data_IF_389057347714
#
_entry.id   IF_389057347714
#
_cell.length_a   1.000
_cell.length_b   1.000
_cell.length_c   1.000
_cell.angle_alpha   90.00
_cell.angle_beta   90.00
_cell.angle_gamma   90.00
#
_symmetry.space_group_name_H-M   'P 1'
#
loop_
_entity.id
_entity.type
_entity.pdbx_description
1 polymer ?
#
# COMPACT_ATOMS: atom_id res chain seq x y z
N UNK A 1 7.46 -73.47 -0.51
CA UNK A 1 7.48 -73.37 0.59
C UNK A 1 6.52 -72.48 2.04
N UNK A 2 6.18 -73.48 2.72
CA UNK A 2 5.26 -72.94 3.79
C UNK A 2 5.66 -71.80 4.61
N UNK A 3 4.93 -70.57 5.35
CA UNK A 3 3.98 -70.37 6.00
C UNK A 3 4.38 -68.93 6.48
N UNK A 4 3.75 -68.62 7.67
CA UNK A 4 2.19 -68.69 8.08
C UNK A 4 0.82 -67.66 7.95
N UNK A 5 -0.27 -68.08 8.45
CA UNK A 5 -1.37 -67.17 9.02
C UNK A 5 -1.62 -66.74 10.08
N UNK A 6 -1.94 -65.22 10.22
CA UNK A 6 -2.71 -65.00 11.61
C UNK A 6 -3.38 -63.51 11.73
N UNK A 7 -4.83 -64.36 12.63
CA UNK A 7 -5.70 -63.97 11.87
C UNK A 7 -6.72 -62.42 12.51
N UNK A 8 -7.85 -62.25 11.75
CA UNK A 8 -8.92 -61.49 11.75
C UNK A 8 -9.10 -60.73 13.34
N UNK A 9 -9.02 -59.37 13.13
CA UNK A 9 -9.39 -59.09 14.67
C UNK A 9 -10.53 -57.21 13.71
N UNK A 10 -11.86 -58.01 14.03
CA UNK A 10 -13.07 -56.81 13.43
C UNK A 10 -13.17 -55.97 14.53
N UNK A 11 -12.99 -54.57 14.36
CA UNK A 11 -13.03 -52.97 15.29
C UNK A 11 -14.48 -52.73 14.55
N UNK A 12 -15.80 -52.38 15.41
CA UNK A 12 -16.43 -51.40 14.53
C UNK A 12 -15.60 -50.11 14.08
N UNK A 13 -16.62 -49.48 13.09
CA UNK A 13 -16.83 -47.90 12.52
C UNK A 13 -17.63 -47.45 13.52
N UNK A 14 -16.99 -46.82 14.06
CA UNK A 14 -17.89 -45.49 15.12
C UNK A 14 -18.17 -44.53 13.91
N UNK A 15 -18.91 -44.38 13.33
CA UNK A 15 -19.26 -43.17 13.07
C UNK A 15 -19.76 -41.90 13.99
N UNK A 16 -19.06 -41.28 13.83
CA UNK A 16 -19.23 -39.58 14.89
C UNK A 16 -20.42 -39.03 14.22
N UNK A 17 -21.22 -39.12 14.80
CA UNK A 17 -22.59 -38.50 14.36
C UNK A 17 -22.12 -37.22 15.33
N UNK A 18 -22.19 -36.10 15.54
CA UNK A 18 -22.19 -35.03 15.90
C UNK A 18 -23.68 -34.18 15.96
N UNK A 19 -24.35 -34.23 16.97
CA UNK A 19 -25.91 -34.13 16.82
C UNK A 19 -26.31 -33.07 17.38
N UNK A 20 -25.30 -31.52 17.09
CA UNK A 20 -25.98 -30.13 17.26
C UNK A 20 -26.25 -29.48 16.61
N UNK A 21 -27.47 -29.31 15.99
CA UNK A 21 -27.83 -28.11 15.04
C UNK A 21 -28.01 -26.70 16.36
N UNK A 22 -27.30 -26.00 15.89
CA UNK A 22 -27.28 -24.52 16.97
C UNK A 22 -28.79 -24.11 16.48
N UNK A 23 -29.83 -23.91 17.97
CA UNK A 23 -31.26 -23.06 17.35
C UNK A 23 -30.54 -21.91 17.12
N UNK A 24 -32.26 -21.59 16.15
CA UNK A 24 -32.43 -20.22 15.68
C UNK A 24 -32.11 -19.10 15.96
N UNK A 25 -31.99 -19.35 17.95
CA UNK A 25 -31.96 -18.06 18.74
C UNK A 25 -30.75 -17.94 18.82
N UNK A 26 -30.04 -19.54 19.24
CA UNK A 26 -28.13 -19.53 19.06
C UNK A 26 -27.76 -19.00 18.03
N UNK A 27 -28.25 -19.24 16.79
CA UNK A 27 -27.55 -18.83 15.57
C UNK A 27 -27.84 -17.51 15.38
N UNK A 28 -29.22 -16.76 15.86
CA UNK A 28 -29.80 -15.27 15.30
C UNK A 28 -28.43 -14.62 16.79
N UNK A 29 -28.52 -14.66 17.98
CA UNK A 29 -27.38 -14.41 18.58
C UNK A 29 -25.83 -14.17 18.57
N UNK A 30 -25.35 -15.63 17.66
CA UNK A 30 -24.08 -15.39 17.32
C UNK A 30 -24.40 -14.83 15.97
N UNK A 31 -25.10 -13.95 14.94
CA UNK A 31 -25.24 -13.38 13.90
C UNK A 31 -25.08 -11.82 14.43
N UNK A 32 -26.07 -11.94 15.36
CA UNK A 32 -26.04 -10.34 16.40
C UNK A 32 -24.33 -9.96 16.85
N UNK A 33 -23.84 -11.09 17.45
CA UNK A 33 -22.50 -10.77 18.04
C UNK A 33 -21.52 -10.49 17.01
N UNK A 34 -21.66 -10.98 15.71
CA UNK A 34 -21.00 -11.39 14.72
C UNK A 34 -21.15 -9.55 14.20
N UNK A 35 -21.94 -9.20 13.87
CA UNK A 35 -22.35 -8.12 13.49
C UNK A 35 -21.91 -6.80 14.38
N UNK A 36 -22.14 -7.14 16.11
CA UNK A 36 -21.23 -6.19 16.88
C UNK A 36 -19.85 -6.04 17.04
N UNK A 37 -19.48 -6.77 16.83
CA UNK A 37 -17.73 -7.46 16.89
C UNK A 37 -17.28 -7.07 14.83
N UNK A 38 -17.88 -6.81 14.40
CA UNK A 38 -17.67 -6.32 12.78
C UNK A 38 -18.50 -5.81 12.22
N UNK A 39 -18.82 -4.15 13.10
CA UNK A 39 -19.46 -3.05 12.18
C UNK A 39 -19.04 -3.32 10.66
N UNK A 40 -20.18 -3.52 9.70
CA UNK A 40 -20.13 -3.89 8.18
C UNK A 40 -18.82 -2.53 7.77
N UNK A 41 -17.90 -3.75 7.21
CA UNK A 41 -16.62 -3.12 6.67
C UNK A 41 -17.53 -2.11 5.82
N UNK A 42 -17.22 -0.45 5.88
CA UNK A 42 -17.43 0.26 5.16
C UNK A 42 -16.67 0.72 3.66
N UNK A 43 -17.43 0.70 2.45
CA UNK A 43 -17.22 0.44 0.79
C UNK A 43 -16.44 0.78 0.91
N UNK A 44 -14.77 0.38 0.08
CA UNK A 44 -13.81 0.98 -0.16
C UNK A 44 -14.30 2.21 -1.01
N UNK A 45 -13.40 3.87 -0.72
CA UNK A 45 -13.93 4.62 -1.78
C UNK A 45 -13.47 3.78 -3.64
N UNK A 46 -13.97 4.67 -4.74
CA UNK A 46 -13.48 4.14 -5.90
C UNK A 46 -12.05 5.28 -5.97
N UNK A 47 -11.42 4.48 -7.32
CA UNK A 47 -10.58 5.51 -7.99
C UNK A 47 -10.83 6.71 -8.53
N UNK A 48 -12.45 7.22 -8.90
CA UNK A 48 -12.81 8.20 -9.16
C UNK A 48 -12.70 9.08 -8.14
N UNK A 49 -13.47 8.68 -7.18
CA UNK A 49 -13.78 9.21 -5.73
C UNK A 49 -12.35 10.23 -5.04
N UNK A 50 -11.49 8.92 -4.80
CA UNK A 50 -10.28 9.49 -4.63
C UNK A 50 -9.37 10.35 -5.39
N UNK A 51 -9.64 10.11 -7.12
CA UNK A 51 -9.32 11.26 -7.78
C UNK A 51 -9.86 12.58 -7.60
N UNK A 52 -10.94 12.98 -7.40
CA UNK A 52 -11.76 14.29 -6.85
C UNK A 52 -11.35 14.32 -5.57
N UNK A 53 -11.09 13.99 -4.63
CA UNK A 53 -10.51 14.12 -3.25
C UNK A 53 -9.14 14.96 -3.55
N UNK A 54 -8.97 14.40 -4.02
CA UNK A 54 -7.85 14.75 -4.45
C UNK A 54 -6.85 15.97 -5.34
N UNK A 55 -7.80 15.81 -6.24
CA UNK A 55 -7.85 16.84 -7.47
C UNK A 55 -8.33 18.56 -6.08
N UNK A 56 -9.23 17.98 -5.61
CA UNK A 56 -9.70 19.52 -4.56
C UNK A 56 -8.73 19.83 -3.82
N UNK A 57 -7.52 18.99 -3.12
CA UNK A 57 -6.78 19.64 -2.62
C UNK A 57 -5.08 19.83 -2.82
N UNK A 58 -4.82 19.77 -4.30
CA UNK A 58 -3.57 19.55 -5.28
C UNK A 58 -3.68 20.73 -4.72
N UNK A 59 -3.78 21.99 -5.06
CA UNK A 59 -3.46 23.69 -4.83
C UNK A 59 -2.52 23.70 -3.26
N UNK A 60 -3.37 23.13 -2.52
CA UNK A 60 -3.06 23.14 -0.88
C UNK A 60 -1.65 22.22 -0.89
N UNK A 61 -2.14 21.23 -1.32
CA UNK A 61 -0.60 20.47 -1.10
C UNK A 61 0.63 20.59 -2.09
N UNK A 62 0.22 21.69 -3.17
CA UNK A 62 1.39 22.07 -3.71
C UNK A 62 1.71 23.36 -2.87
N UNK A 63 0.82 23.86 -2.27
CA UNK A 63 1.21 25.44 -1.15
C UNK A 63 2.68 24.77 -0.08
N UNK A 64 1.79 23.82 0.67
CA UNK A 64 2.66 23.03 1.82
C UNK A 64 3.69 22.76 1.33
N UNK A 65 4.04 21.77 0.21
CA UNK A 65 5.64 21.05 -0.05
C UNK A 65 6.65 21.99 0.65
N UNK A 66 6.66 22.84 0.57
CA UNK A 66 7.61 23.58 1.46
C UNK A 66 7.61 22.93 2.86
N UNK A 67 6.77 22.90 3.53
CA UNK A 67 6.59 22.26 4.96
C UNK A 67 6.89 21.03 5.05
N UNK A 68 6.37 19.88 4.00
CA UNK A 68 6.65 18.50 3.79
C UNK A 68 7.94 18.84 3.59
N UNK A 69 8.87 18.70 2.70
CA UNK A 69 9.87 18.70 2.62
C UNK A 69 10.48 19.17 4.20
N UNK A 70 10.43 19.95 4.74
CA UNK A 70 10.72 20.29 6.53
C UNK A 70 10.75 18.69 7.20
N UNK A 71 9.08 18.43 7.00
CA UNK A 71 9.21 17.10 7.44
C UNK A 71 9.96 15.70 7.06
N UNK A 72 9.51 15.23 5.73
CA UNK A 72 9.16 14.59 5.12
C UNK A 72 10.90 13.93 4.53
N UNK A 73 11.59 15.15 4.02
CA UNK A 73 12.42 15.31 3.13
C UNK A 73 13.84 14.72 3.41
N UNK A 74 13.69 14.44 4.58
CA UNK A 74 14.88 13.83 5.02
C UNK A 74 14.99 12.69 4.59
N UNK A 75 13.47 11.35 4.94
CA UNK A 75 13.53 10.33 4.94
C UNK A 75 13.15 9.75 3.93
N UNK A 76 12.06 10.74 2.38
CA UNK A 76 12.31 10.66 0.84
C UNK A 76 13.92 10.72 0.44
N UNK A 77 14.58 11.58 0.97
CA UNK A 77 16.23 11.57 0.36
C UNK A 77 17.02 10.21 0.85
N UNK A 78 16.63 9.58 2.04
CA UNK A 78 17.17 8.58 2.90
C UNK A 78 17.09 7.19 1.76
N UNK A 79 15.41 7.16 1.51
CA UNK A 79 15.01 6.06 0.61
C UNK A 79 15.07 6.25 -0.84
N UNK A 80 15.58 7.45 -1.47
CA UNK A 80 14.83 7.65 -2.80
C UNK A 80 16.35 7.95 -3.69
N UNK A 81 17.95 8.22 -2.81
CA UNK A 81 18.83 8.57 -2.77
C UNK A 81 19.69 7.90 -4.43
N UNK A 82 19.32 6.62 -3.82
CA UNK A 82 19.83 5.74 -4.99
C UNK A 82 19.05 5.03 -5.74
N UNK A 83 18.05 4.80 -6.25
CA UNK A 83 17.02 5.29 -7.18
C UNK A 83 17.42 5.45 -8.54
N UNK A 84 17.68 4.78 -9.19
CA UNK A 84 18.56 5.10 -10.36
C UNK A 84 17.53 4.19 -12.02
N UNK A 85 18.09 4.12 -12.89
CA UNK A 85 18.19 3.68 -14.27
C UNK A 85 16.66 4.54 -14.48
N UNK A 86 15.84 3.86 -15.20
CA UNK A 86 14.23 4.24 -15.26
C UNK A 86 13.32 3.84 -14.65
N UNK A 87 12.87 5.30 -13.07
CA UNK A 87 12.35 5.19 -12.30
C UNK A 87 10.95 5.06 -12.42
N UNK A 88 9.86 4.63 -11.38
CA UNK A 88 9.12 4.82 -11.77
C UNK A 88 8.09 5.41 -10.23
N UNK A 89 7.46 6.91 -10.26
CA UNK A 89 6.92 7.25 -9.16
C UNK A 89 5.57 6.98 -9.44
N UNK A 90 4.86 6.14 -8.37
CA UNK A 90 3.45 5.86 -8.18
C UNK A 90 3.09 6.41 -7.34
N UNK A 91 2.00 7.23 -7.75
CA UNK A 91 1.15 8.54 -6.98
C UNK A 91 2.48 9.35 -6.48
N UNK A 92 2.60 9.56 -8.01
CA UNK A 92 3.91 10.69 -7.82
C UNK A 92 3.32 12.24 -7.01
N UNK A 93 1.57 12.34 -6.88
CA UNK A 93 0.98 13.81 -6.31
C UNK A 93 1.62 14.65 -7.20
N UNK A 94 2.15 15.67 -6.58
CA UNK A 94 3.07 17.13 -6.92
C UNK A 94 4.23 16.72 -7.31
N UNK A 95 4.87 15.97 -7.44
CA UNK A 95 6.34 15.27 -7.68
C UNK A 95 7.23 15.79 -6.39
N UNK A 96 6.79 15.44 -5.33
CA UNK A 96 7.59 15.56 -4.12
C UNK A 96 8.97 15.23 -4.07
N UNK A 97 8.93 13.52 -4.73
CA UNK A 97 9.75 12.72 -4.67
C UNK A 97 11.18 12.92 -5.77
N UNK A 98 10.84 13.85 -6.64
CA UNK A 98 11.62 14.03 -7.83
C UNK A 98 12.99 14.79 -7.55
N UNK A 99 12.89 15.50 -6.42
CA UNK A 99 14.28 15.94 -6.32
C UNK A 99 15.54 15.31 -5.13
N UNK A 100 14.60 14.08 -5.17
CA UNK A 100 15.13 13.40 -4.34
C UNK A 100 16.57 12.05 -4.88
N UNK A 101 15.82 12.01 -6.45
CA UNK A 101 15.86 11.21 -7.35
C UNK A 101 17.38 11.56 -7.87
N UNK A 102 17.98 10.66 -8.34
CA UNK A 102 19.72 10.76 -9.56
C UNK A 102 19.28 11.68 -10.83
N UNK A 103 19.69 12.76 -11.02
CA UNK A 103 19.78 13.84 -11.86
C UNK A 103 20.04 12.58 -13.54
N UNK A 104 20.70 11.37 -13.08
CA UNK A 104 20.69 10.14 -13.91
C UNK A 104 19.35 9.65 -14.26
N UNK A 105 18.45 9.54 -13.88
CA UNK A 105 17.10 9.12 -14.05
C UNK A 105 16.26 9.69 -14.90
N UNK A 106 15.84 8.39 -15.69
CA UNK A 106 14.71 8.99 -16.51
C UNK A 106 13.47 8.84 -15.54
N UNK A 107 12.68 9.71 -15.37
CA UNK A 107 11.91 9.90 -14.17
C UNK A 107 10.44 9.89 -15.35
N UNK A 108 9.53 8.87 -14.65
CA UNK A 108 7.92 8.64 -15.11
C UNK A 108 7.28 8.81 -13.96
N UNK A 109 6.37 10.08 -13.90
CA UNK A 109 5.45 10.20 -12.54
C UNK A 109 4.14 9.48 -12.92
N UNK A 110 3.43 8.65 -12.07
CA UNK A 110 1.67 8.35 -12.23
C UNK A 110 1.38 8.90 -11.34
N UNK A 111 -0.02 9.81 -11.73
CA UNK A 111 -1.17 9.58 -10.45
C UNK A 111 -2.42 9.59 -10.76
N UNK A 112 -3.71 9.40 -10.01
CA UNK A 112 -4.82 9.47 -10.73
C UNK A 112 -5.71 10.65 -11.05
N UNK A 113 -5.09 11.83 -10.20
CA UNK A 113 -5.59 13.20 -10.22
C UNK A 113 -4.74 13.90 -11.20
N UNK A 114 -5.52 14.23 -12.50
CA UNK A 114 -4.85 15.49 -13.57
C UNK A 114 -4.11 16.59 -12.60
N UNK A 115 -4.48 17.36 -12.17
CA UNK A 115 -4.39 18.40 -10.67
C UNK A 115 -3.46 18.34 -10.34
N UNK A 116 -3.17 17.28 -9.47
CA UNK A 116 -1.77 16.86 -9.11
C UNK A 116 -0.75 16.65 -9.96
N UNK A 117 -0.80 16.05 -10.97
CA UNK A 117 0.22 15.90 -12.59
C UNK A 117 0.43 17.52 -12.85
N UNK A 118 -0.42 18.14 -13.26
CA UNK A 118 -0.36 19.96 -13.60
C UNK A 118 0.88 20.03 -12.53
N UNK A 119 0.77 20.24 -11.46
CA UNK A 119 2.18 20.45 -10.17
C UNK A 119 3.09 19.84 -10.37
N UNK A 120 3.19 18.30 -10.55
CA UNK A 120 4.31 17.60 -10.98
C UNK A 120 4.91 17.82 -11.97
N UNK A 121 4.31 18.15 -13.30
CA UNK A 121 5.42 18.53 -14.63
C UNK A 121 5.65 20.18 -14.06
N UNK A 122 5.24 20.96 -13.55
CA UNK A 122 5.92 21.92 -13.27
C UNK A 122 7.47 21.88 -12.22
N UNK A 123 7.17 20.93 -11.00
CA UNK A 123 8.13 20.28 -10.26
C UNK A 123 9.60 19.84 -11.31
N UNK A 124 9.25 19.31 -12.45
CA UNK A 124 9.88 18.33 -13.22
C UNK A 124 10.76 19.40 -13.88
N UNK A 125 9.99 20.78 -14.49
CA UNK A 125 10.59 21.52 -15.51
C UNK A 125 11.57 22.79 -14.44
N UNK A 126 11.37 22.63 -13.09
CA UNK A 126 11.39 23.46 -12.32
C UNK A 126 12.95 22.61 -11.86
N UNK A 127 13.13 21.52 -11.39
CA UNK A 127 13.94 20.89 -11.20
C UNK A 127 15.02 20.11 -12.59
N UNK A 128 14.77 20.87 -13.69
CA UNK A 128 15.09 20.61 -15.26
C UNK A 128 16.12 19.13 -15.37
N UNK A 129 14.75 18.31 -14.61
CA UNK A 129 14.68 17.16 -14.50
C UNK A 129 14.01 16.16 -15.93
N UNK A 130 14.91 15.34 -16.29
CA UNK A 130 14.12 14.80 -17.59
C UNK A 130 13.27 13.82 -16.76
N UNK A 131 12.48 13.75 -17.72
CA UNK A 131 10.74 12.65 -17.24
C UNK A 131 9.69 13.55 -18.35
N UNK A 132 8.60 12.36 -17.80
CA UNK A 132 7.44 12.83 -18.17
C UNK A 132 6.09 11.58 -16.89
N UNK A 133 4.86 12.26 -17.09
CA UNK A 133 3.91 12.13 -16.14
C UNK A 133 2.10 11.92 -16.89
N UNK A 134 2.12 11.12 -16.17
CA UNK A 134 0.74 9.99 -16.88
C UNK A 134 -0.64 10.37 -15.76
N UNK A 135 -1.75 10.28 -16.24
CA UNK A 135 -2.83 10.09 -15.51
C UNK A 135 -3.16 8.99 -15.60
N UNK A 136 -3.36 7.99 -14.77
CA UNK A 136 -2.89 6.42 -14.43
C UNK A 136 -3.23 5.41 -13.10
N UNK A 137 -4.60 4.40 -13.23
CA UNK A 137 -4.53 3.86 -11.75
C UNK A 137 -3.57 2.88 -11.84
N UNK A 138 -3.04 3.08 -10.16
CA UNK A 138 -1.88 2.53 -9.74
C UNK A 138 -2.17 1.14 -9.88
N UNK A 139 -3.42 0.56 -9.76
CA UNK A 139 -3.88 -0.67 -10.09
C UNK A 139 -4.26 -1.83 -11.50
N UNK A 140 -3.40 -0.54 -12.26
CA UNK A 140 -4.31 -1.07 -13.67
C UNK A 140 -3.23 -0.18 -14.40
N UNK A 141 -2.16 -0.46 -14.43
CA UNK A 141 -0.99 0.58 -14.93
C UNK A 141 -1.04 0.10 -16.54
N UNK A 142 -0.66 1.16 -17.34
CA UNK A 142 -0.54 0.85 -18.54
C UNK A 142 1.19 0.97 -19.10
N UNK A 143 1.42 0.29 -18.87
CA UNK A 143 3.26 -0.44 -19.10
C UNK A 143 3.30 -1.78 -19.30
N UNK A 144 4.30 -2.01 -20.15
CA UNK A 144 4.65 -3.48 -20.47
C UNK A 144 5.41 -3.63 -18.75
N UNK A 145 5.52 -4.86 -18.76
CA UNK A 145 6.38 -5.97 -17.73
C UNK A 145 7.67 -5.47 -18.03
N UNK A 146 8.48 -5.25 -16.59
CA UNK A 146 9.82 -5.29 -16.52
C UNK A 146 10.17 -3.93 -17.20
N UNK A 147 9.59 -2.74 -17.42
CA UNK A 147 9.87 -1.60 -17.73
C UNK A 147 10.64 -0.65 -16.79
N UNK A 148 10.92 -1.31 -15.72
CA UNK A 148 11.61 -0.10 -14.73
C UNK A 148 12.02 -0.73 -13.70
N UNK A 149 13.58 0.35 -13.80
CA UNK A 149 14.81 -0.38 -12.91
C UNK A 149 14.57 -0.06 -11.57
N UNK A 150 13.89 1.03 -10.88
CA UNK A 150 13.33 1.09 -9.66
C UNK A 150 11.86 1.63 -9.82
N UNK A 151 11.30 1.14 -8.97
CA UNK A 151 9.91 1.89 -8.81
C UNK A 151 9.30 2.16 -7.17
N UNK A 152 9.15 3.37 -7.10
CA UNK A 152 9.20 4.29 -6.13
C UNK A 152 7.70 4.46 -5.42
N UNK A 153 7.20 4.84 -4.45
CA UNK A 153 6.31 5.31 -3.51
C UNK A 153 6.04 5.65 -2.72
N UNK A 154 5.35 7.10 -2.20
CA UNK A 154 5.71 7.48 -0.63
C UNK A 154 4.30 8.10 -0.55
N UNK A 155 3.89 7.75 0.95
CA UNK A 155 2.89 7.88 1.33
C UNK A 155 1.47 8.13 1.07
N UNK A 156 1.38 6.96 -0.08
CA UNK A 156 0.14 6.30 -1.24
C UNK A 156 -0.60 5.01 -1.18
N UNK A 157 -0.32 3.96 -0.70
CA UNK A 157 -0.82 2.63 -0.24
C UNK A 157 -2.28 2.92 0.75
N UNK A 158 -2.30 3.95 1.51
CA UNK A 158 -2.92 4.00 2.20
C UNK A 158 -4.72 4.23 1.36
N UNK A 159 -4.72 5.12 0.20
CA UNK A 159 -5.79 5.53 0.19
C UNK A 159 -5.79 4.51 -1.16
N UNK A 160 -5.26 4.00 -1.86
CA UNK A 160 -5.49 2.86 -3.12
C UNK A 160 -6.89 2.10 -2.62
N UNK A 161 -8.02 1.58 -3.30
CA UNK A 161 -8.90 1.13 -3.37
C UNK A 161 -8.38 -0.51 -3.05
N UNK A 162 -7.73 -0.72 -3.78
CA UNK A 162 -6.81 -2.04 -3.52
C UNK A 162 -5.49 -2.14 -3.64
N UNK A 163 -4.71 -1.53 -2.36
CA UNK A 163 -3.42 -1.78 -2.39
C UNK A 163 -2.71 -3.03 -2.97
N UNK A 164 -3.63 -4.06 -2.86
CA UNK A 164 -2.45 -5.71 -3.15
C UNK A 164 -2.43 -5.25 -4.18
N UNK A 165 -3.48 -5.04 -4.98
CA UNK A 165 -3.76 -5.06 -6.80
C UNK A 165 -2.79 -3.82 -7.22
N UNK A 166 -2.13 -2.87 -6.80
CA UNK A 166 -1.23 -1.56 -7.05
C UNK A 166 0.13 -2.37 -6.37
N UNK A 167 0.44 -2.85 -5.39
CA UNK A 167 1.66 -3.78 -5.39
C UNK A 167 1.97 -4.82 -6.26
N UNK A 168 1.03 -5.62 -6.74
CA UNK A 168 1.63 -6.61 -8.75
C UNK A 168 1.71 -6.02 -9.21
N UNK A 169 0.84 -4.82 -9.60
CA UNK A 169 1.50 -3.81 -10.92
C UNK A 169 2.89 -3.29 -10.46
N UNK A 170 2.90 -2.80 -9.14
CA UNK A 170 4.58 -2.26 -9.06
C UNK A 170 5.45 -3.34 -9.31
N UNK A 171 4.99 -4.43 -8.79
CA UNK A 171 6.20 -6.09 -9.12
C UNK A 171 6.35 -6.24 -10.44
N UNK A 172 4.92 -5.99 -11.04
CA UNK A 172 5.31 -6.57 -12.39
C UNK A 172 6.02 -5.54 -13.41
N UNK A 173 5.35 -4.30 -13.25
CA UNK A 173 6.39 -3.30 -14.36
C UNK A 173 7.85 -3.21 -13.67
N UNK A 174 8.20 -3.54 -12.65
CA UNK A 174 9.83 -3.83 -12.14
C UNK A 174 10.46 -4.82 -12.51
N UNK A 175 11.77 -4.20 -13.38
CA UNK A 175 12.64 -5.70 -13.94
C UNK A 175 12.94 -6.50 -12.64
N UNK A 176 13.26 -7.33 -13.36
CA UNK A 176 13.62 -8.71 -11.85
C UNK A 176 15.07 -8.73 -11.41
N UNK A 177 16.07 -7.47 -11.55
CA UNK A 177 17.31 -7.09 -10.93
C UNK A 177 17.01 -5.57 -10.66
N UNK A 178 15.56 -5.05 -10.71
CA UNK A 178 15.29 -3.77 -9.73
C UNK A 178 15.09 -3.57 -8.74
N UNK A 179 14.27 -2.71 -8.26
CA UNK A 179 13.92 -2.92 -6.58
C UNK A 179 12.77 -1.64 -6.52
N UNK A 180 11.85 -2.08 -5.34
CA UNK A 180 10.74 -1.39 -4.99
C UNK A 180 11.01 -0.98 -3.87
N UNK A 181 11.07 0.51 -3.80
CA UNK A 181 11.10 0.98 -2.53
C UNK A 181 9.95 2.28 -2.20
N UNK A 182 9.62 1.95 -1.00
CA UNK A 182 8.02 2.77 -0.36
C UNK A 182 8.51 3.26 0.87
N UNK A 183 7.88 4.43 0.99
CA UNK A 183 8.41 5.33 2.05
C UNK A 183 6.50 5.53 2.67
N UNK A 184 6.02 4.82 3.37
CA UNK A 184 4.71 4.59 4.27
C UNK A 184 4.88 5.71 5.53
N UNK A 185 3.16 5.80 5.88
CA UNK A 185 2.81 6.46 7.12
C UNK A 185 1.97 4.90 7.25
N UNK A 186 2.61 4.49 8.95
CA UNK A 186 2.11 3.88 9.53
C UNK A 186 1.39 4.01 11.13
N UNK A 187 0.43 3.03 11.63
CA UNK A 187 -0.02 3.34 13.14
C UNK A 187 1.30 3.53 14.26
N UNK A 188 1.33 4.11 14.69
CA UNK A 188 2.31 4.72 15.40
C UNK A 188 2.62 3.64 17.03
N UNK A 189 4.06 3.21 16.94
CA UNK A 189 3.97 2.31 18.41
C UNK A 189 3.80 3.48 19.80
N UNK A 190 3.70 4.39 19.85
CA UNK A 190 3.32 5.15 20.88
C UNK A 190 2.36 5.21 21.03
N UNK A 191 1.56 5.15 22.20
CA UNK A 191 0.32 4.55 22.76
C UNK A 191 -0.91 6.48 22.79
N UNK A 192 -0.12 7.17 23.24
CA UNK A 192 -0.78 8.25 22.53
C UNK A 192 -1.02 8.65 21.26
N UNK A 193 -0.07 8.68 20.52
CA UNK A 193 -0.59 8.80 18.73
C UNK A 193 -0.99 7.79 18.12
N UNK A 194 -1.21 6.51 18.84
CA UNK A 194 -1.82 5.62 18.15
C UNK A 194 -3.22 5.87 18.44
N UNK A 195 -3.18 5.83 19.56
CA UNK A 195 -4.88 6.64 19.77
C UNK A 195 -5.68 7.59 19.14
N UNK A 196 -4.49 8.59 19.24
CA UNK A 196 -4.69 9.91 18.42
C UNK A 196 -5.54 9.17 16.96
N UNK A 197 -4.42 9.00 16.38
CA UNK A 197 -4.49 8.43 14.63
C UNK A 197 -6.12 7.44 14.41
N UNK A 198 -6.15 6.46 15.83
CA UNK A 198 -7.40 5.69 15.18
C UNK A 198 -8.24 6.64 15.70
N UNK A 199 -8.64 7.65 16.40
CA UNK A 199 -9.77 8.58 16.83
C UNK A 199 -10.31 9.56 15.72
N UNK A 200 -8.95 9.43 14.78
CA UNK A 200 -9.29 10.21 13.68
C UNK A 200 -9.28 9.87 12.26
N UNK A 201 -9.00 8.46 12.49
CA UNK A 201 -9.03 7.28 11.27
C UNK A 201 -10.29 7.16 10.28
N UNK A 202 -11.61 7.16 11.06
CA UNK A 202 -12.73 7.42 10.45
C UNK A 202 -12.82 8.74 9.64
N UNK A 203 -12.62 9.76 10.31
CA UNK A 203 -12.97 11.15 9.67
C UNK A 203 -11.98 11.53 8.73
N UNK A 204 -11.10 11.10 8.91
CA UNK A 204 -9.71 11.43 7.49
C UNK A 204 -9.49 10.39 6.57
N UNK A 205 -10.49 9.36 6.55
CA UNK A 205 -11.14 8.26 5.32
C UNK A 205 -11.89 9.01 4.76
N UNK A 206 -13.60 9.63 5.03
CA UNK A 206 -14.62 9.99 4.50
C UNK A 206 -13.91 11.39 4.01
N UNK A 207 -13.48 12.29 4.39
CA UNK A 207 -12.39 13.70 3.52
C UNK A 207 -11.64 12.96 2.96
N UNK A 208 -10.70 12.15 2.88
CA UNK A 208 -9.48 11.96 1.69
C UNK A 208 -9.13 10.88 0.67
N UNK A 209 -9.83 9.35 1.72
CA UNK A 209 -9.53 8.14 1.27
C UNK A 209 -8.34 7.59 1.93
N UNK A 210 -7.87 8.42 2.86
CA UNK A 210 -6.53 7.67 3.35
C UNK A 210 -6.58 6.85 4.34
N UNK A 211 -6.42 5.72 4.70
CA UNK A 211 -6.15 5.03 6.04
C UNK A 211 -5.20 5.01 6.57
N UNK A 212 -5.82 6.21 7.38
CA UNK A 212 -4.89 6.28 8.71
C UNK A 212 -4.21 5.92 10.29
N UNK A 213 -4.76 4.78 9.95
CA UNK A 213 -3.88 3.16 11.26
C UNK A 213 -4.11 2.23 10.32
N UNK A 214 -3.61 2.12 9.31
CA UNK A 214 -2.79 1.09 8.19
C UNK A 214 -1.39 0.86 8.16
N UNK A 215 -1.56 -0.13 8.16
CA UNK A 215 0.25 -1.43 8.20
C UNK A 215 0.67 -1.36 7.42
N UNK A 216 1.24 -0.85 6.45
CA UNK A 216 2.20 -0.71 4.88
C UNK A 216 2.23 -2.47 5.18
N UNK A 217 3.17 -2.66 6.23
CA UNK A 217 3.84 -3.93 6.43
C UNK A 217 2.98 -5.27 6.16
N UNK A 218 2.21 -5.20 6.68
CA UNK A 218 0.83 -6.14 6.37
C UNK A 218 0.19 -6.44 5.24
N UNK A 219 0.42 -5.35 4.15
CA UNK A 219 -0.04 -5.02 3.21
C UNK A 219 0.70 -5.42 1.90
N UNK A 220 2.26 -5.24 2.12
CA UNK A 220 3.36 -6.09 1.51
C UNK A 220 3.53 -7.07 1.83
N UNK A 221 3.02 -7.92 3.19
CA UNK A 221 3.26 -9.47 3.32
C UNK A 221 1.77 -10.00 2.78
N UNK A 222 0.77 -9.57 2.68
CA UNK A 222 -0.67 -10.07 1.77
C UNK A 222 -0.72 -9.96 0.49
N UNK A 223 0.56 -9.53 -0.08
CA UNK A 223 0.78 -9.32 -1.07
C UNK A 223 1.87 -10.35 -1.75
N UNK A 224 2.44 -10.86 -0.29
CA UNK A 224 3.01 -11.90 -1.01
C UNK A 224 4.70 -11.68 -1.31
N UNK A 225 4.91 -10.39 -1.44
CA UNK A 225 6.37 -9.56 -1.85
C UNK A 225 7.48 -10.20 -0.94
N UNK A 226 8.55 -10.33 -1.61
CA UNK A 226 10.01 -10.31 -0.81
C UNK A 226 10.68 -9.11 -0.33
N UNK A 227 10.19 -8.58 1.46
CA UNK A 227 10.34 -7.96 1.59
C UNK A 227 12.18 -7.91 2.06
N UNK A 228 13.09 -7.17 1.79
CA UNK A 228 15.01 -7.13 1.88
C UNK A 228 15.22 -6.63 2.99
N UNK A 229 14.89 -5.23 3.45
CA UNK A 229 15.09 -4.22 4.34
C UNK A 229 13.60 -3.43 4.81
N UNK A 230 13.82 -3.20 6.06
CA UNK A 230 12.55 -2.36 6.96
C UNK A 230 13.00 -1.29 7.93
N UNK A 231 12.28 -0.28 7.85
CA UNK A 231 13.06 1.02 8.75
C UNK A 231 11.98 2.15 9.23
N UNK A 232 12.12 1.97 10.38
CA UNK A 232 10.70 2.75 11.24
C UNK A 232 11.88 4.33 11.70
N UNK A 233 11.05 4.78 11.72
CA UNK A 233 11.17 6.17 11.96
C UNK A 233 9.94 7.10 12.60
N UNK A 234 10.44 8.28 13.59
CA UNK A 234 9.11 8.98 13.99
C UNK A 234 8.42 9.11 15.19
N UNK A 235 8.48 7.71 15.77
CA UNK A 235 8.36 6.62 16.39
C UNK A 235 7.06 5.60 15.87
N UNK A 236 7.45 5.21 14.95
CA UNK A 236 7.30 4.23 14.07
C UNK A 236 5.44 4.82 13.54
N UNK A 237 5.83 6.04 12.90
CA UNK A 237 5.22 6.72 12.27
C UNK A 237 5.18 6.62 10.59
N UNK A 238 6.92 6.56 10.30
CA UNK A 238 7.13 6.51 9.22
C UNK A 238 7.91 5.37 8.75
N UNK A 239 7.53 4.07 7.65
CA UNK A 239 8.10 2.95 7.13
C UNK A 239 8.67 3.14 5.88
N UNK A 240 10.22 2.66 5.90
CA UNK A 240 11.15 2.87 4.75
C UNK A 240 10.92 1.07 4.70
N UNK A 241 10.42 0.82 3.32
CA UNK A 241 9.95 -0.87 2.67
C UNK A 241 10.99 -0.56 1.51
N UNK A 242 12.15 -1.67 1.90
CA UNK A 242 12.54 -1.95 0.47
C UNK A 242 12.27 -3.46 -0.57
N UNK A 243 11.94 -3.99 -1.60
CA UNK A 243 11.47 -4.75 -1.50
C UNK A 243 11.94 -5.40 -2.78
N UNK A 244 12.08 -6.44 -3.12
CA UNK A 244 12.64 -7.23 -4.18
C UNK A 244 11.56 -7.79 -5.17
N UNK A 245 11.66 -7.71 -6.44
CA UNK A 245 10.61 -8.35 -7.56
C UNK A 245 11.06 -10.03 -7.74
N UNK A 246 10.18 -11.11 -8.33
CA UNK A 246 10.11 -11.90 -8.13
C UNK A 246 10.27 -12.53 -9.75
#
# INVERSE_FOLDING_TARGET
>A
MAGPVIADYGGPTVQSSNPYEPTDQENRTQRENSERLHPAQKRSKSAEEIADAYASVADKLARWQRLDRLFAGRYRRRQFNDANGRVLDVACGTGQNFRYLSSSSEVVGIDISGEMLAHARTELDRLDLGGTVHQMDAQALDFDDDSFDTVISSFSTCTFPDPIAALHEMERVCTPDGEILLLEHRHSDAAPLAWLQDWRAESHYEKNGCRLNHDPLKTVEQADLTVETTSTAFFGLISAIEITPR
#
